data_IF_240336425353
#
_entry.id   IF_240336425353
#
_cell.length_a   1.000
_cell.length_b   1.000
_cell.length_c   1.000
_cell.angle_alpha   90.00
_cell.angle_beta   90.00
_cell.angle_gamma   90.00
#
_symmetry.space_group_name_H-M   'P 1'
#
loop_
_entity.id
_entity.type
_entity.pdbx_description
1 polymer ?
#
# COMPACT_ATOMS: atom_id res chain seq x y z
N UNK A 1 16.41 -13.33 17.11
CA UNK A 1 15.69 -12.58 16.00
C UNK A 1 14.58 -12.29 16.86
N UNK A 2 13.79 -10.99 16.92
CA UNK A 2 12.45 -10.66 18.00
C UNK A 2 11.35 -10.27 16.94
N UNK A 3 10.32 -11.02 16.79
CA UNK A 3 9.11 -10.56 16.23
C UNK A 3 8.27 -10.01 17.41
N UNK A 4 7.37 -8.92 16.93
CA UNK A 4 6.92 -8.27 17.34
C UNK A 4 5.19 -8.61 16.67
N UNK A 5 4.22 -8.91 17.39
CA UNK A 5 2.78 -8.56 16.83
C UNK A 5 2.62 -8.26 17.99
N UNK A 6 1.14 -7.11 18.04
CA UNK A 6 1.32 -6.02 18.89
C UNK A 6 1.49 -6.51 20.58
N UNK A 7 2.53 -6.13 21.20
CA UNK A 7 3.08 -6.14 22.41
C UNK A 7 3.31 -7.49 22.95
N UNK A 8 3.73 -8.35 22.13
CA UNK A 8 4.21 -9.64 22.94
C UNK A 8 5.29 -10.15 22.36
N UNK A 9 6.50 -10.07 22.43
CA UNK A 9 8.33 -10.86 22.07
C UNK A 9 7.44 -12.23 21.98
N UNK A 10 7.63 -12.74 20.77
CA UNK A 10 8.06 -13.95 20.83
C UNK A 10 9.82 -14.57 20.34
N UNK A 11 10.23 -15.28 20.73
CA UNK A 11 11.50 -15.93 19.29
C UNK A 11 10.93 -16.88 18.68
N UNK A 12 11.06 -16.19 17.12
CA UNK A 12 10.11 -17.59 16.53
C UNK A 12 11.34 -17.85 15.21
N UNK A 13 11.26 -19.15 14.89
CA UNK A 13 11.69 -19.55 13.52
C UNK A 13 11.50 -18.69 12.59
N UNK A 14 12.27 -18.49 11.09
CA UNK A 14 11.71 -17.97 9.88
C UNK A 14 10.99 -18.55 9.80
N UNK A 15 10.81 -20.00 9.38
CA UNK A 15 9.94 -20.71 8.90
C UNK A 15 8.31 -20.60 9.44
N UNK A 16 8.51 -20.64 10.97
CA UNK A 16 6.82 -20.65 11.80
C UNK A 16 5.84 -19.19 11.23
N UNK A 17 6.83 -18.06 11.45
CA UNK A 17 6.33 -16.72 10.96
C UNK A 17 5.51 -16.85 9.96
N UNK A 18 6.24 -17.32 8.56
CA UNK A 18 5.15 -16.61 7.63
C UNK A 18 4.07 -17.30 7.50
N UNK A 19 3.74 -18.42 7.92
CA UNK A 19 2.09 -19.64 8.01
C UNK A 19 1.23 -19.00 8.90
N UNK A 20 1.62 -18.72 10.28
CA UNK A 20 0.52 -17.97 10.88
C UNK A 20 0.06 -17.08 10.66
N UNK A 21 0.86 -15.77 10.81
CA UNK A 21 0.72 -14.62 10.99
C UNK A 21 -0.09 -13.66 9.16
N UNK A 22 0.32 -14.36 8.02
CA UNK A 22 -0.46 -13.48 6.92
C UNK A 22 -1.09 -13.75 6.46
N UNK A 23 -2.03 -14.87 6.86
CA UNK A 23 -3.10 -15.13 6.56
C UNK A 23 -4.84 -15.46 7.59
N UNK A 24 -3.92 -15.29 8.93
CA UNK A 24 -4.84 -15.11 10.04
C UNK A 24 -5.26 -13.88 10.73
N UNK A 25 -3.81 -13.14 10.61
CA UNK A 25 -4.20 -11.72 10.76
C UNK A 25 -3.93 -10.68 9.53
N UNK A 26 -4.32 -9.55 9.15
CA UNK A 26 -4.15 -8.91 8.12
C UNK A 26 -3.36 -7.97 8.53
N UNK A 27 -2.18 -8.23 9.52
CA UNK A 27 -0.91 -7.61 10.09
C UNK A 27 0.18 -7.49 9.62
N UNK A 28 1.19 -6.50 9.45
CA UNK A 28 2.59 -7.17 9.05
C UNK A 28 3.37 -7.44 10.60
N UNK A 29 4.30 -8.78 9.70
CA UNK A 29 5.27 -8.95 11.24
C UNK A 29 6.15 -8.30 10.97
N UNK A 30 6.90 -7.23 12.09
CA UNK A 30 8.23 -6.39 11.90
C UNK A 30 9.18 -7.78 12.63
N UNK A 31 10.44 -7.39 11.93
CA UNK A 31 11.47 -8.48 12.25
C UNK A 31 12.85 -7.32 12.37
N UNK A 32 13.19 -7.04 14.02
CA UNK A 32 13.61 -6.28 14.43
C UNK A 32 15.53 -6.85 14.97
N UNK A 33 16.62 -6.33 14.54
CA UNK A 33 17.92 -6.34 15.14
C UNK A 33 18.42 -5.82 15.78
N UNK A 34 18.75 -6.22 17.66
CA UNK A 34 19.32 -4.82 18.34
C UNK A 34 17.92 -3.74 18.51
N UNK A 35 16.99 -3.96 18.41
CA UNK A 35 15.75 -3.36 18.84
C UNK A 35 15.35 -2.25 18.02
N UNK A 36 16.12 -2.05 16.70
CA UNK A 36 15.77 -1.20 15.07
C UNK A 36 14.99 -2.56 14.13
N UNK A 37 14.38 -1.68 14.23
CA UNK A 37 13.48 -2.52 12.89
C UNK A 37 13.71 -2.48 11.39
N UNK A 38 14.46 -3.08 10.68
CA UNK A 38 14.95 -2.89 9.39
C UNK A 38 13.94 -3.75 8.19
N UNK A 39 13.12 -4.74 8.79
CA UNK A 39 12.16 -5.55 7.73
C UNK A 39 10.42 -6.11 7.92
N UNK A 40 10.04 -5.84 7.41
CA UNK A 40 8.26 -6.04 7.41
C UNK A 40 7.51 -6.95 6.50
N UNK A 41 7.36 -8.29 7.21
CA UNK A 41 7.07 -9.44 6.47
C UNK A 41 4.85 -9.20 6.69
N UNK A 42 4.74 -9.25 4.97
CA UNK A 42 3.18 -9.48 5.35
C UNK A 42 3.06 -10.18 3.97
N UNK A 43 1.55 -10.66 3.45
CA UNK A 43 1.02 -11.38 2.51
C UNK A 43 1.36 -10.47 1.06
N UNK A 44 1.19 -10.71 0.50
CA UNK A 44 1.81 -9.95 -1.03
C UNK A 44 -0.04 -9.38 -1.27
N UNK A 45 -0.88 -9.94 -1.10
CA UNK A 45 -2.27 -9.39 -1.04
C UNK A 45 -2.76 -7.98 -0.22
N UNK A 46 -1.73 -8.10 0.98
CA UNK A 46 -1.90 -6.90 2.32
C UNK A 46 -1.08 -5.76 1.53
N UNK A 47 -0.03 -5.89 0.94
CA UNK A 47 1.22 -5.12 0.79
C UNK A 47 0.27 -4.33 -0.59
N UNK A 48 0.01 -5.28 -1.44
CA UNK A 48 -0.84 -4.45 -2.99
C UNK A 48 -1.88 -3.72 -2.15
N UNK A 49 -2.77 -4.03 -1.58
CA UNK A 49 -4.19 -3.42 -1.02
C UNK A 49 -3.68 -2.10 -0.39
N UNK A 50 -2.58 -2.28 0.33
CA UNK A 50 -2.46 -0.94 1.23
C UNK A 50 -1.67 -0.06 0.52
N UNK A 51 -0.53 -0.57 -0.58
CA UNK A 51 -0.15 0.72 -1.70
C UNK A 51 -1.11 1.15 -2.16
N UNK A 52 -2.05 -0.28 -2.81
CA UNK A 52 -3.22 1.10 -3.47
C UNK A 52 -4.09 1.87 -2.76
N UNK A 53 -4.21 1.59 -1.57
CA UNK A 53 -5.04 2.34 -0.74
C UNK A 53 -4.50 3.99 -0.86
N UNK A 54 -3.73 3.84 -0.72
CA UNK A 54 -1.48 4.99 -0.33
C UNK A 54 -2.53 5.42 -1.60
N UNK A 55 -2.04 5.32 -2.38
CA UNK A 55 -1.81 5.07 -3.91
C UNK A 55 -2.88 6.09 -4.26
N UNK A 56 -4.54 5.72 -4.02
CA UNK A 56 -5.79 5.88 -4.16
C UNK A 56 -5.93 7.35 -3.72
N UNK A 57 -5.57 7.25 -2.27
CA UNK A 57 -5.97 9.05 -1.35
C UNK A 57 -4.98 10.40 -2.14
N UNK A 58 -3.51 9.32 -2.28
CA UNK A 58 -2.83 10.71 -2.71
C UNK A 58 -3.30 11.06 -4.29
N UNK A 59 -3.94 10.36 -5.46
CA UNK A 59 -4.82 10.69 -6.70
C UNK A 59 -6.28 11.45 -6.22
N UNK A 60 -6.75 11.14 -4.96
CA UNK A 60 -7.99 11.78 -4.99
C UNK A 60 -7.69 13.24 -4.52
N UNK A 61 -6.49 13.48 -3.68
CA UNK A 61 -6.40 14.64 -2.87
C UNK A 61 -5.74 15.78 -4.07
N UNK A 62 -4.94 14.89 -5.14
CA UNK A 62 -4.63 15.60 -5.97
C UNK A 62 -5.68 16.10 -6.71
N UNK A 63 -6.42 15.64 -7.15
CA UNK A 63 -8.05 15.59 -8.20
C UNK A 63 -8.49 16.87 -7.03
N UNK A 64 -8.98 16.79 -5.79
CA UNK A 64 -9.72 17.93 -4.77
C UNK A 64 -8.39 18.93 -4.96
N UNK A 65 -7.26 19.71 -4.97
CA UNK A 65 -6.49 20.42 -5.67
C UNK A 65 -6.63 20.57 -6.73
N UNK A 66 -6.28 20.18 -7.38
CA UNK A 66 -6.67 20.64 -9.19
C UNK A 66 -7.70 21.53 -9.02
N UNK A 67 -8.84 21.23 -8.66
CA UNK A 67 -10.71 21.30 -8.46
C UNK A 67 -10.09 22.74 -7.64
N UNK A 68 -9.81 22.47 -6.51
CA UNK A 68 -9.58 24.00 -5.69
C UNK A 68 -8.81 25.39 -6.65
N UNK A 69 -7.95 24.31 -7.23
CA UNK A 69 -6.64 25.36 -8.17
C UNK A 69 -7.67 25.89 -9.54
N UNK A 70 -8.56 25.21 -9.91
CA UNK A 70 -9.35 25.47 -11.14
C UNK A 70 -8.15 25.11 -12.57
N UNK A 71 -7.44 23.99 -12.10
CA UNK A 71 -7.04 23.09 -13.21
C UNK A 71 -7.50 21.77 -13.54
N UNK A 72 -9.00 21.96 -13.77
CA UNK A 72 -9.59 21.10 -14.50
C UNK A 72 -9.99 21.67 -15.80
N UNK A 73 -10.65 20.53 -16.81
CA UNK A 73 -11.38 20.61 -18.11
C UNK A 73 -12.42 20.06 -18.44
N UNK A 74 -13.22 20.63 -19.25
CA UNK A 74 -14.01 19.88 -19.76
C UNK A 74 -13.95 18.28 -20.08
N UNK A 75 -14.76 17.86 -19.52
CA UNK A 75 -14.86 16.28 -19.89
C UNK A 75 -14.86 15.73 -21.14
N UNK A 76 -15.61 16.70 -22.10
CA UNK A 76 -15.79 16.07 -23.61
C UNK A 76 -14.40 16.86 -23.96
N UNK A 77 -13.72 17.46 -23.36
CA UNK A 77 -12.73 17.83 -24.50
C UNK A 77 -11.55 16.74 -23.86
N UNK A 78 -11.49 16.52 -22.92
CA UNK A 78 -10.36 15.53 -22.45
C UNK A 78 -10.67 13.97 -23.41
N UNK A 79 -11.71 13.88 -23.68
CA UNK A 79 -12.02 12.72 -24.33
C UNK A 79 -12.01 12.71 -25.45
N UNK A 80 -11.91 13.70 -26.60
CA UNK A 80 -11.72 14.13 -27.95
C UNK A 80 -10.32 13.97 -27.96
N UNK A 81 -9.22 14.28 -26.93
CA UNK A 81 -7.64 14.00 -26.93
C UNK A 81 -7.46 12.95 -26.72
N UNK A 82 -8.51 12.07 -25.66
CA UNK A 82 -7.67 10.70 -25.56
C UNK A 82 -8.05 9.80 -27.06
N UNK A 83 -9.34 9.80 -27.78
CA UNK A 83 -10.00 8.90 -29.16
C UNK A 83 -8.76 9.50 -29.98
N UNK A 84 -8.20 10.73 -30.29
CA UNK A 84 -7.07 10.77 -31.24
C UNK A 84 -5.77 10.26 -31.16
N UNK A 85 -5.43 9.84 -29.64
CA UNK A 85 -4.36 8.85 -29.07
C UNK A 85 -4.67 7.63 -29.35
N UNK A 86 -5.61 7.04 -29.89
CA UNK A 86 -5.92 5.58 -29.84
C UNK A 86 -5.85 5.27 -31.48
N UNK A 87 -4.85 4.74 -32.16
CA UNK A 87 -4.73 4.05 -33.32
C UNK A 87 -6.05 3.41 -33.84
N UNK A 88 -6.30 3.15 -35.17
CA UNK A 88 -7.15 1.94 -35.71
C UNK A 88 -6.94 0.81 -35.32
#
# INVERSE_FOLDING_TARGET
MTCRLFDQAQTCEINTVKYLSCHKYDEPVYITKNGQGDLAVMSIEMYEKRVGKFELYKLLDEGLDAKQNQKVRPFREALADIEKGIPD
#
